data_IF_172615496320
#
_entry.id   IF_172615496320
#
_cell.length_a   1.000
_cell.length_b   1.000
_cell.length_c   1.000
_cell.angle_alpha   90.00
_cell.angle_beta   90.00
_cell.angle_gamma   90.00
#
_symmetry.space_group_name_H-M   'P 1'
#
loop_
_entity.id
_entity.type
_entity.pdbx_description
1 polymer ?
#
# COMPACT_ATOMS: atom_id res chain seq x y z
N UNK A 1 21.32 2.31 -8.36
CA UNK A 1 19.75 1.92 -7.52
C UNK A 1 20.42 2.37 -6.14
N UNK A 2 19.49 3.38 -5.56
CA UNK A 2 19.39 3.88 -4.22
C UNK A 2 18.48 2.71 -3.88
N UNK A 3 18.54 1.96 -3.00
CA UNK A 3 17.70 1.16 -1.98
C UNK A 3 17.54 1.91 -1.12
N UNK A 4 16.25 2.76 -1.21
CA UNK A 4 15.65 2.89 0.05
C UNK A 4 15.13 2.24 1.36
N UNK A 5 16.17 2.01 2.74
CA UNK A 5 15.74 0.98 3.62
C UNK A 5 14.62 1.04 3.85
N UNK A 6 13.75 0.04 3.74
CA UNK A 6 12.55 -0.63 4.75
C UNK A 6 12.26 0.87 6.00
N UNK A 7 11.76 1.44 5.34
CA UNK A 7 11.49 2.54 6.35
C UNK A 7 10.38 2.14 7.38
N UNK A 8 11.45 1.47 9.18
CA UNK A 8 11.18 0.89 9.71
C UNK A 8 10.20 2.15 10.48
N UNK A 9 9.20 2.46 10.71
CA UNK A 9 8.04 3.61 11.34
C UNK A 9 8.17 4.14 12.59
N UNK A 10 9.21 5.27 13.07
CA UNK A 10 9.63 5.74 14.33
C UNK A 10 8.40 6.43 14.07
N UNK A 11 8.16 7.45 13.37
CA UNK A 11 7.55 8.20 13.51
C UNK A 11 6.25 8.31 12.92
N UNK A 12 5.08 9.35 13.13
CA UNK A 12 3.46 9.04 12.25
C UNK A 12 3.84 9.79 10.47
N UNK A 13 4.72 10.69 10.11
CA UNK A 13 5.46 11.39 9.19
C UNK A 13 5.90 10.20 8.26
N UNK A 14 6.85 8.89 8.51
CA UNK A 14 7.08 7.65 7.76
C UNK A 14 6.47 7.20 6.99
N UNK A 15 5.17 7.51 7.49
CA UNK A 15 4.23 6.84 6.59
C UNK A 15 3.99 6.69 4.98
N UNK A 16 4.37 8.13 4.69
CA UNK A 16 4.24 8.78 3.49
C UNK A 16 5.27 7.79 2.39
N UNK A 17 6.70 8.10 3.00
CA UNK A 17 7.90 6.91 2.38
C UNK A 17 7.19 5.61 2.73
N UNK A 18 7.03 4.99 3.74
CA UNK A 18 6.81 3.53 3.63
C UNK A 18 5.45 3.06 2.59
N UNK A 19 4.32 3.91 2.85
CA UNK A 19 3.23 4.09 1.72
C UNK A 19 3.94 3.87 -0.06
N UNK A 20 4.89 5.07 -0.19
CA UNK A 20 5.41 5.19 -1.81
C UNK A 20 6.07 3.97 -1.86
N UNK A 21 7.09 3.79 -1.23
CA UNK A 21 7.80 2.22 -0.91
C UNK A 21 6.79 1.06 -1.29
N UNK A 22 5.81 0.63 -0.68
CA UNK A 22 4.90 -0.79 -0.65
C UNK A 22 4.25 -0.39 -1.77
N UNK A 23 3.50 0.57 -2.02
CA UNK A 23 3.04 0.76 -3.30
C UNK A 23 3.98 0.72 -4.48
N UNK A 24 5.22 1.39 -4.60
CA UNK A 24 6.24 1.17 -5.97
C UNK A 24 6.57 0.09 -6.08
N UNK A 25 6.70 -1.00 -4.89
CA UNK A 25 7.44 -2.01 -5.10
C UNK A 25 6.72 -3.21 -5.08
N UNK A 26 5.22 -3.13 -5.70
CA UNK A 26 3.64 -3.62 -5.54
C UNK A 26 3.79 -4.33 -4.26
N UNK A 27 4.05 -3.97 -3.20
CA UNK A 27 4.20 -4.72 -2.23
C UNK A 27 2.69 -4.55 -1.39
N UNK A 28 1.75 -6.01 -1.43
CA UNK A 28 0.77 -5.21 -1.17
C UNK A 28 0.47 -5.94 0.03
N UNK A 29 1.34 -6.75 0.45
CA UNK A 29 1.73 -6.71 2.07
C UNK A 29 1.96 -5.78 2.85
N UNK A 30 3.28 -5.54 2.46
CA UNK A 30 3.71 -4.15 3.31
C UNK A 30 2.46 -3.31 3.14
N UNK A 31 1.84 -2.81 2.14
CA UNK A 31 0.76 -1.61 2.16
C UNK A 31 -0.12 -2.07 3.38
N UNK A 32 -0.71 -3.30 3.08
CA UNK A 32 -1.60 -3.49 4.16
C UNK A 32 -1.26 -3.02 5.29
N UNK A 33 0.05 -3.45 5.87
CA UNK A 33 0.68 -3.47 7.09
C UNK A 33 0.59 -2.15 7.59
N UNK A 34 0.46 -1.32 6.86
CA UNK A 34 0.73 0.18 7.49
C UNK A 34 -1.10 0.73 7.76
N UNK A 35 -1.86 0.18 7.63
CA UNK A 35 -3.65 0.05 7.97
C UNK A 35 -3.57 0.04 9.13
N UNK A 36 -4.97 0.43 9.83
CA UNK A 36 -5.36 -0.01 11.04
C UNK A 36 -6.22 -1.40 10.62
N UNK A 37 -6.85 -2.46 11.74
CA UNK A 37 -7.36 -3.26 10.88
C UNK A 37 -8.70 -3.11 10.20
N UNK A 38 -9.41 -2.56 10.77
CA UNK A 38 -10.72 -1.79 10.67
C UNK A 38 -10.32 -0.42 9.65
N UNK A 39 -9.41 -0.12 8.80
CA UNK A 39 -9.27 1.20 7.98
C UNK A 39 -9.93 0.75 6.85
N UNK A 40 -10.68 2.35 6.45
CA UNK A 40 -11.39 2.69 5.41
C UNK A 40 -10.56 3.13 4.30
N UNK A 41 -10.72 2.30 3.29
CA UNK A 41 -9.97 3.07 2.08
C UNK A 41 -10.93 3.16 0.79
N UNK A 42 -10.65 4.52 0.07
CA UNK A 42 -11.24 5.01 -1.43
C UNK A 42 -10.03 4.82 -2.46
N UNK A 43 -10.18 4.08 -3.10
CA UNK A 43 -8.91 3.92 -4.37
C UNK A 43 -9.55 4.78 -5.30
N UNK A 44 -8.59 5.64 -6.39
CA UNK A 44 -8.91 6.52 -7.10
C UNK A 44 -10.26 6.27 -8.36
N UNK A 45 -10.62 4.99 -8.81
CA UNK A 45 -11.36 4.25 -9.48
C UNK A 45 -13.02 4.86 -8.65
N UNK A 46 -12.91 5.30 -7.13
CA UNK A 46 -14.05 5.22 -6.46
C UNK A 46 -14.28 3.93 -5.80
N UNK A 47 -13.59 3.01 -5.60
CA UNK A 47 -14.08 1.51 -5.05
C UNK A 47 -13.64 2.11 -3.01
N UNK A 48 -14.78 2.06 -2.49
CA UNK A 48 -14.98 2.09 -1.26
C UNK A 48 -14.48 0.11 -0.38
N UNK A 49 -13.74 0.33 0.41
CA UNK A 49 -13.74 -1.42 1.35
C UNK A 49 -13.48 -0.61 3.12
N UNK A 50 -13.40 -1.86 3.87
CA UNK A 50 -13.46 -1.71 4.57
C UNK A 50 -11.96 -2.95 5.47
N UNK A 51 -11.27 -2.55 5.53
CA UNK A 51 -10.47 -3.44 6.56
C UNK A 51 -9.16 -4.25 5.13
N UNK A 52 -8.03 -4.36 6.21
CA UNK A 52 -6.48 -4.50 5.56
C UNK A 52 -6.92 -5.95 4.59
N UNK A 53 -7.90 -6.65 4.78
CA UNK A 53 -7.49 -7.91 3.88
C UNK A 53 -8.63 -7.38 2.51
N UNK A 54 -9.74 -6.54 2.23
CA UNK A 54 -10.29 -5.92 1.58
C UNK A 54 -9.28 -4.89 0.75
N UNK A 55 -8.47 -4.04 1.19
CA UNK A 55 -7.83 -3.13 1.09
C UNK A 55 -6.80 -3.90 0.18
N UNK A 56 -6.01 -4.98 0.73
CA UNK A 56 -5.30 -5.70 0.24
C UNK A 56 -5.69 -6.37 -1.52
N UNK A 57 -6.93 -7.02 -0.67
CA UNK A 57 -7.44 -8.25 -2.18
C UNK A 57 -7.80 -7.09 -3.47
N UNK A 58 -8.31 -5.67 -3.04
CA UNK A 58 -8.58 -4.65 -4.38
C UNK A 58 -7.06 -4.35 -5.02
N UNK A 59 -5.67 -4.14 -4.20
CA UNK A 59 -5.08 -3.59 -4.89
C UNK A 59 -4.71 -4.45 -5.83
N UNK A 60 -3.99 -6.02 -5.33
CA UNK A 60 -2.87 -6.71 -5.71
C UNK A 60 -3.11 -7.04 -7.12
N UNK A 61 -4.98 -7.03 -7.79
CA UNK A 61 -4.63 -7.55 -9.26
C UNK A 61 -4.30 -6.07 -10.20
N UNK A 62 -4.62 -4.90 -9.39
CA UNK A 62 -4.22 -4.10 -10.06
C UNK A 62 -2.73 -3.09 -10.43
N UNK A 63 -2.27 -3.83 -9.06
CA UNK A 63 -0.26 -4.31 -9.42
C UNK A 63 -0.25 -4.93 -10.54
N UNK A 64 -0.58 -6.18 -10.28
CA UNK A 64 0.00 -6.85 -11.48
C UNK A 64 -0.87 -6.74 -12.72
N UNK A 65 -1.14 -6.13 -12.65
CA UNK A 65 -1.93 -5.57 -14.31
C UNK A 65 -1.33 -4.31 -14.90
N UNK A 66 -2.42 -3.03 -14.73
CA UNK A 66 -2.46 -1.71 -14.66
C UNK A 66 -1.21 -0.77 -14.32
N UNK A 67 -0.60 -1.49 -13.06
CA UNK A 67 1.16 -0.50 -12.53
C UNK A 67 1.97 -1.74 -12.50
N UNK A 68 1.87 -2.93 -12.98
CA UNK A 68 3.18 -3.84 -13.13
C UNK A 68 4.25 -3.49 -13.56
N UNK A 69 4.41 -2.43 -14.69
CA UNK A 69 5.33 -1.37 -15.29
C UNK A 69 5.78 -0.41 -14.76
N UNK A 70 5.24 0.53 -13.62
CA UNK A 70 5.25 1.53 -13.19
C UNK A 70 6.59 1.74 -12.15
#
# INVERSE_FOLDING_TARGET
>A
MRQTPMTKMKNPEDVLGAFHAAWNDHDMAALGGLFDQDATFVNRFGHYVRGIEEIVVLHAPIHETIYRDS
#
